data_IF_792881025813
#
_entry.id   IF_792881025813
#
_cell.length_a   1.000
_cell.length_b   1.000
_cell.length_c   1.000
_cell.angle_alpha   90.00
_cell.angle_beta   90.00
_cell.angle_gamma   90.00
#
_symmetry.space_group_name_H-M   'P 1'
#
loop_
_entity.id
_entity.type
_entity.pdbx_description
1 polymer ?
#
# COMPACT_ATOMS: atom_id res chain seq x y z
N UNK A 1 -5.59 42.30 -81.28
CA UNK A 1 -6.19 43.43 -80.60
C UNK A 1 -5.76 43.61 -79.07
N UNK A 2 -4.90 43.96 -78.79
CA UNK A 2 -3.95 44.85 -78.23
C UNK A 2 -4.99 45.53 -76.99
N UNK A 3 -4.33 45.84 -76.24
CA UNK A 3 -3.84 46.86 -75.22
C UNK A 3 -3.87 46.87 -73.68
N UNK A 4 -2.88 46.81 -73.36
CA UNK A 4 -2.38 47.58 -72.23
C UNK A 4 -3.30 47.71 -71.16
N UNK A 5 -2.54 48.22 -69.42
CA UNK A 5 -1.42 47.85 -68.95
C UNK A 5 -1.45 47.86 -67.75
N UNK A 6 -0.34 47.79 -66.93
CA UNK A 6 0.07 47.50 -66.15
C UNK A 6 -0.37 48.78 -64.58
N UNK A 7 -0.41 48.17 -63.06
CA UNK A 7 -0.42 49.64 -62.05
C UNK A 7 -0.35 48.42 -60.61
N UNK A 8 1.28 48.55 -60.35
CA UNK A 8 1.71 48.77 -59.41
C UNK A 8 1.42 48.53 -58.07
N UNK A 9 1.55 47.67 -56.70
CA UNK A 9 0.86 47.34 -55.41
C UNK A 9 2.19 46.85 -54.71
N UNK A 10 3.27 47.15 -54.31
CA UNK A 10 4.38 46.47 -53.46
C UNK A 10 3.73 45.82 -51.85
N UNK A 11 4.04 44.74 -51.24
CA UNK A 11 3.49 44.58 -50.29
C UNK A 11 4.13 43.03 -49.93
N UNK A 12 5.42 43.16 -49.16
CA UNK A 12 5.61 42.16 -48.83
C UNK A 12 5.71 41.45 -47.00
N UNK A 13 4.62 40.10 -47.36
CA UNK A 13 5.03 39.27 -45.55
C UNK A 13 5.15 38.22 -46.15
N UNK A 14 6.71 37.89 -45.65
CA UNK A 14 6.83 36.72 -45.82
C UNK A 14 6.16 35.95 -44.26
N UNK A 15 5.33 35.77 -44.04
CA UNK A 15 4.48 34.69 -42.95
C UNK A 15 5.80 33.77 -42.07
N UNK A 16 6.70 34.17 -41.52
CA UNK A 16 7.49 33.15 -40.53
C UNK A 16 6.50 32.22 -39.80
N UNK A 17 6.33 31.12 -40.02
CA UNK A 17 5.70 30.07 -39.09
C UNK A 17 6.54 29.69 -38.03
N UNK A 18 5.78 30.66 -36.99
CA UNK A 18 6.29 30.01 -35.27
C UNK A 18 5.43 28.88 -35.23
N UNK A 19 6.03 27.51 -34.91
CA UNK A 19 5.41 26.67 -34.73
C UNK A 19 6.00 26.66 -33.10
N UNK A 20 5.47 27.16 -32.28
CA UNK A 20 5.47 27.35 -30.62
C UNK A 20 5.68 25.34 -30.48
N UNK A 21 7.18 25.32 -30.09
CA UNK A 21 7.43 23.73 -29.54
C UNK A 21 7.23 24.21 -28.22
N UNK A 22 6.13 23.55 -27.68
CA UNK A 22 6.18 24.01 -26.33
C UNK A 22 6.92 22.34 -25.27
N UNK A 23 8.64 22.86 -25.42
CA UNK A 23 8.93 21.89 -24.66
C UNK A 23 8.58 21.77 -22.85
N UNK A 24 7.29 21.08 -22.77
CA UNK A 24 7.25 20.59 -21.35
C UNK A 24 8.70 20.10 -20.57
N UNK A 25 9.46 20.58 -19.98
CA UNK A 25 10.17 20.38 -19.00
C UNK A 25 9.61 19.57 -18.03
N UNK A 26 9.93 18.71 -18.08
CA UNK A 26 9.61 17.46 -16.98
C UNK A 26 10.01 17.30 -15.57
N UNK A 27 9.63 18.55 -15.22
CA UNK A 27 10.02 18.50 -13.12
C UNK A 27 9.44 17.42 -12.57
N UNK A 28 10.62 16.22 -13.21
CA UNK A 28 10.48 15.12 -12.38
C UNK A 28 10.78 15.62 -10.64
N UNK A 29 9.65 16.29 -9.91
CA UNK A 29 9.83 16.32 -8.30
C UNK A 29 9.58 15.31 -8.20
N UNK A 30 10.53 14.10 -7.68
CA UNK A 30 11.10 13.29 -6.74
C UNK A 30 10.10 13.49 -5.16
N UNK A 31 8.96 13.01 -5.80
CA UNK A 31 8.20 13.06 -4.51
C UNK A 31 8.85 11.76 -3.94
N UNK A 32 9.64 11.94 -2.89
CA UNK A 32 10.13 11.31 -1.89
C UNK A 32 8.54 11.03 -0.95
N UNK A 33 8.87 9.74 -0.60
CA UNK A 33 6.70 9.40 -0.06
C UNK A 33 7.12 9.88 1.01
N UNK A 34 5.42 11.14 1.46
CA UNK A 34 5.70 11.76 2.04
C UNK A 34 5.98 10.86 4.06
N UNK A 35 7.01 11.71 4.29
CA UNK A 35 7.32 11.05 5.31
C UNK A 35 6.79 10.93 6.23
N UNK A 36 6.70 9.62 6.70
CA UNK A 36 6.33 9.18 8.37
C UNK A 36 6.03 10.22 9.07
N UNK A 37 4.90 10.80 9.25
CA UNK A 37 4.80 11.66 10.31
C UNK A 37 5.24 11.48 11.24
N UNK A 38 6.45 11.91 12.22
CA UNK A 38 6.57 11.31 13.13
C UNK A 38 6.28 10.13 13.86
N UNK A 39 6.94 9.09 13.30
CA UNK A 39 6.72 7.68 13.86
C UNK A 39 5.77 7.35 14.41
N UNK A 40 4.58 7.65 13.71
CA UNK A 40 2.89 7.45 14.07
C UNK A 40 3.12 6.57 13.24
N UNK A 41 2.43 5.22 13.24
CA UNK A 41 1.85 4.72 12.31
C UNK A 41 0.38 4.70 12.60
N UNK A 42 -0.66 4.54 11.95
CA UNK A 42 -2.30 4.33 12.15
C UNK A 42 -3.08 2.99 11.35
N UNK A 43 -3.91 2.36 11.99
CA UNK A 43 -4.34 1.48 11.74
C UNK A 43 -6.05 1.17 11.85
N UNK A 44 -6.57 0.69 10.72
CA UNK A 44 -8.09 0.59 11.16
C UNK A 44 -8.49 -0.91 11.67
N UNK A 45 -9.04 -0.60 12.74
CA UNK A 45 -9.47 -1.82 13.77
C UNK A 45 -11.14 -2.05 13.25
N UNK A 46 -10.55 -3.57 13.32
CA UNK A 46 -11.84 -3.99 12.94
C UNK A 46 -12.91 -4.42 14.43
N UNK A 47 -13.93 -4.82 14.57
CA UNK A 47 -14.98 -5.63 15.79
C UNK A 47 -14.15 -6.35 16.49
N UNK A 48 -13.17 -7.50 15.55
CA UNK A 48 -13.30 -8.82 16.11
C UNK A 48 -11.71 -8.60 16.15
N UNK A 49 -11.09 -7.34 16.49
CA UNK A 49 -9.97 -6.87 17.06
C UNK A 49 -8.76 -7.20 16.03
N UNK A 50 -8.95 -7.33 14.44
CA UNK A 50 -7.88 -7.40 14.17
C UNK A 50 -7.58 -5.75 13.47
N UNK A 51 -6.18 -5.60 12.98
CA UNK A 51 -5.94 -4.30 12.72
C UNK A 51 -5.01 -4.47 11.64
N UNK A 52 -5.01 -3.38 10.59
CA UNK A 52 -3.97 -3.14 9.05
C UNK A 52 -3.89 -2.05 8.99
N UNK A 53 -2.65 -1.52 8.41
CA UNK A 53 -2.61 -0.38 8.42
C UNK A 53 -2.64 0.58 7.48
N UNK A 54 -2.64 1.95 8.03
CA UNK A 54 -3.44 2.98 7.18
C UNK A 54 -1.95 3.49 6.24
N UNK A 55 -2.29 3.21 4.94
CA UNK A 55 -1.21 3.68 3.70
C UNK A 55 -1.29 5.25 3.29
N UNK A 56 -2.52 5.62 3.84
CA UNK A 56 -2.29 7.69 3.54
C UNK A 56 -3.90 8.47 3.89
N UNK A 57 -3.75 9.46 4.00
CA UNK A 57 -5.25 9.92 4.06
C UNK A 57 -5.06 11.43 2.95
N UNK A 58 -6.07 11.34 2.86
CA UNK A 58 -6.84 12.55 1.39
C UNK A 58 -6.05 12.31 0.78
N UNK A 59 -5.30 11.52 -0.12
CA UNK A 59 -4.02 11.64 -1.50
C UNK A 59 -5.34 10.84 -2.77
N UNK A 60 -4.29 11.40 -3.83
CA UNK A 60 -5.07 10.52 -5.28
C UNK A 60 -4.58 8.89 -4.88
N UNK A 61 -5.60 8.13 -5.06
CA UNK A 61 -5.45 7.02 -5.22
C UNK A 61 -3.98 6.69 -6.56
N UNK A 62 -3.73 7.09 -6.89
CA UNK A 62 -2.57 7.02 -8.31
C UNK A 62 -1.43 7.17 -7.58
N UNK A 63 -1.36 7.97 -6.64
CA UNK A 63 0.24 8.62 -5.94
C UNK A 63 0.38 6.87 -4.95
N UNK A 64 -0.62 6.73 -4.62
CA UNK A 64 -0.57 5.20 -3.84
C UNK A 64 -0.08 4.16 -4.76
N UNK A 65 -0.85 4.09 -5.99
CA UNK A 65 -1.06 2.96 -6.41
C UNK A 65 0.39 2.68 -7.27
N UNK A 66 0.97 3.40 -6.78
CA UNK A 66 2.97 3.40 -7.75
C UNK A 66 3.79 1.86 -6.47
N UNK A 67 2.77 1.63 -5.37
CA UNK A 67 3.35 0.72 -4.25
C UNK A 67 2.54 -0.80 -3.75
N UNK A 68 2.29 -0.77 -5.21
CA UNK A 68 1.50 -2.55 -4.90
C UNK A 68 1.72 -3.40 -4.57
N UNK A 69 1.35 -4.12 -3.48
CA UNK A 69 0.64 -4.82 -2.90
C UNK A 69 -0.48 -4.89 -1.58
N UNK A 70 -0.32 -4.12 -0.97
CA UNK A 70 -1.41 -3.23 -0.02
C UNK A 70 -1.74 -1.81 -0.39
N UNK A 71 -3.05 -1.90 -0.11
CA UNK A 71 -3.45 -0.38 0.01
C UNK A 71 -4.38 -0.25 0.60
N UNK A 72 -4.36 0.81 1.83
CA UNK A 72 -5.89 1.21 2.08
C UNK A 72 -5.39 2.89 2.97
N UNK A 73 -6.18 3.51 2.15
CA UNK A 73 -6.44 4.79 2.05
C UNK A 73 -7.82 5.32 3.05
N UNK A 74 -7.61 6.54 3.45
CA UNK A 74 -8.48 6.90 4.51
C UNK A 74 -9.19 8.69 3.67
N UNK A 75 -10.44 8.83 3.69
CA UNK A 75 -10.90 10.04 3.14
C UNK A 75 -11.74 10.10 4.27
N UNK A 76 -11.53 11.80 4.25
CA UNK A 76 -12.13 12.35 5.14
C UNK A 76 -13.25 13.55 4.11
N UNK A 77 -13.94 14.51 4.97
CA UNK A 77 -15.07 15.78 4.06
C UNK A 77 -13.96 16.68 3.52
N UNK A 78 -12.58 16.54 4.09
CA UNK A 78 -11.37 17.85 3.90
C UNK A 78 -11.05 17.48 2.29
N UNK A 79 -11.37 16.08 2.08
CA UNK A 79 -10.67 15.72 0.57
C UNK A 79 -11.38 16.63 -0.31
N UNK A 80 -12.33 17.09 0.25
CA UNK A 80 -13.53 18.30 -0.87
C UNK A 80 -13.63 17.71 -2.32
N UNK A 81 -13.15 16.24 -2.74
CA UNK A 81 -13.89 15.64 -4.41
C UNK A 81 -14.44 14.22 -4.05
N UNK A 82 -14.94 14.03 -5.32
CA UNK A 82 -15.47 12.51 -4.82
C UNK A 82 -14.03 11.91 -5.16
N UNK A 83 -14.05 9.92 -4.80
CA UNK A 83 -13.05 9.25 -4.52
C UNK A 83 -13.40 8.16 -5.83
N UNK A 84 -12.71 8.20 -6.72
CA UNK A 84 -12.49 8.15 -7.46
C UNK A 84 -11.67 6.05 -7.35
N UNK A 85 -12.04 5.11 -7.82
CA UNK A 85 -11.65 3.93 -7.88
C UNK A 85 -10.58 3.47 -8.94
N UNK A 86 -9.32 3.09 -9.09
CA UNK A 86 -8.52 3.21 -9.97
C UNK A 86 -8.14 1.85 -10.27
N UNK A 87 -8.04 0.57 -9.20
CA UNK A 87 -7.48 -0.28 -9.30
C UNK A 87 -8.70 -1.68 -8.32
N UNK A 88 -8.46 -2.79 -8.72
CA UNK A 88 -9.49 -3.61 -8.05
C UNK A 88 -8.36 -5.11 -8.04
N UNK A 89 -8.95 -5.97 -7.07
CA UNK A 89 -10.43 -5.71 -6.89
C UNK A 89 -10.42 -5.10 -5.22
N UNK A 90 -11.74 -3.95 -5.33
CA UNK A 90 -11.37 -2.77 -3.89
C UNK A 90 -12.41 -3.35 -3.34
N UNK A 91 -12.67 -2.43 -2.21
CA UNK A 91 -13.35 -2.67 -1.17
C UNK A 91 -13.61 -0.99 -0.26
N UNK A 92 -15.05 -0.29 -0.67
CA UNK A 92 -15.03 0.89 0.27
C UNK A 92 -15.83 0.80 0.76
N UNK A 93 -15.92 1.56 2.06
CA UNK A 93 -16.33 1.24 2.94
C UNK A 93 -16.99 2.39 3.60
N UNK A 94 -17.95 3.18 3.62
CA UNK A 94 -18.22 4.25 4.57
C UNK A 94 -18.38 4.45 5.80
N UNK A 95 -18.27 4.74 7.11
CA UNK A 95 -18.14 5.01 8.22
C UNK A 95 -18.59 6.42 8.83
N UNK A 96 -19.50 6.69 9.59
CA UNK A 96 -20.09 7.80 10.25
C UNK A 96 -20.46 7.62 11.47
N UNK A 97 -20.00 8.74 12.11
CA UNK A 97 -19.88 8.15 13.81
C UNK A 97 -19.34 6.93 14.07
N UNK A 98 -18.24 6.53 13.56
CA UNK A 98 -17.04 5.69 14.01
C UNK A 98 -18.24 4.36 13.59
N UNK A 99 -19.35 3.82 12.59
CA UNK A 99 -20.28 2.81 12.95
C UNK A 99 -19.95 2.90 10.95
N UNK A 100 -20.04 1.37 10.39
CA UNK A 100 -19.94 1.40 9.19
C UNK A 100 -21.24 1.78 8.81
N UNK A 101 -22.04 1.96 7.83
CA UNK A 101 -22.85 3.16 7.14
C UNK A 101 -23.50 2.69 5.99
N UNK A 102 -22.60 2.41 4.98
CA UNK A 102 -22.02 1.74 3.89
C UNK A 102 -21.42 0.43 3.24
N UNK A 103 -20.95 -0.85 2.49
CA UNK A 103 -19.89 -1.06 1.52
C UNK A 103 -20.16 -1.80 0.80
N UNK A 104 -19.21 -1.16 -0.38
CA UNK A 104 -19.43 -1.82 -1.53
C UNK A 104 -17.64 -2.35 -2.06
N UNK A 105 -17.89 -3.86 -2.37
CA UNK A 105 -16.96 -4.50 -2.56
C UNK A 105 -16.92 -5.07 -3.89
N UNK A 106 -15.47 -5.39 -4.71
CA UNK A 106 -15.27 -5.68 -6.25
C UNK A 106 -15.65 -4.28 -6.78
N UNK A 107 -15.36 -3.50 -6.48
CA UNK A 107 -16.04 -2.42 -7.07
C UNK A 107 -14.84 -2.08 -8.40
N UNK A 108 -15.42 -1.40 -9.74
CA UNK A 108 -14.74 -1.78 -10.78
C UNK A 108 -13.78 -0.20 -11.23
N UNK A 109 -12.60 -0.12 -11.62
CA UNK A 109 -12.05 0.96 -11.52
C UNK A 109 -12.90 1.62 -12.71
N UNK A 110 -12.43 3.34 -12.39
CA UNK A 110 -13.42 4.14 -12.81
C UNK A 110 -15.11 4.63 -11.94
N UNK A 111 -15.10 4.03 -11.17
CA UNK A 111 -16.31 4.51 -10.38
C UNK A 111 -16.32 4.82 -8.76
N UNK A 112 -17.17 5.85 -8.60
CA UNK A 112 -17.74 6.85 -7.49
C UNK A 112 -18.06 5.75 -6.44
N UNK A 113 -17.81 5.24 -5.86
CA UNK A 113 -19.18 4.35 -5.16
C UNK A 113 -19.59 4.32 -3.93
N UNK A 114 -18.84 5.35 -3.46
CA UNK A 114 -19.96 6.11 -2.19
C UNK A 114 -19.50 7.38 -2.31
N UNK A 115 -20.43 8.63 -1.05
CA UNK A 115 -20.23 9.43 -0.80
C UNK A 115 -19.27 9.32 0.43
N UNK A 116 -18.24 10.14 1.18
CA UNK A 116 -17.76 10.88 2.06
C UNK A 116 -18.98 11.29 3.15
N UNK A 117 -18.74 10.60 4.41
CA UNK A 117 -20.28 11.10 5.20
C UNK A 117 -19.40 12.16 5.74
N UNK A 118 -20.43 13.40 5.74
CA UNK A 118 -19.90 15.03 6.78
C UNK A 118 -19.88 14.51 8.21
N UNK A 119 -19.93 13.89 8.78
CA UNK A 119 -19.47 13.29 10.31
C UNK A 119 -18.46 11.62 10.07
N UNK A 120 -17.68 11.41 9.69
CA UNK A 120 -17.31 10.33 9.37
C UNK A 120 -16.23 10.31 8.08
N UNK A 121 -15.92 9.38 7.58
CA UNK A 121 -15.05 8.86 6.73
C UNK A 121 -15.03 7.55 5.29
N UNK A 122 -14.48 7.70 4.30
CA UNK A 122 -14.32 6.80 3.41
C UNK A 122 -12.91 5.79 4.25
N UNK A 123 -12.97 4.39 3.83
CA UNK A 123 -11.71 3.71 3.78
C UNK A 123 -12.26 2.74 2.09
N UNK A 124 -10.85 3.43 1.67
CA UNK A 124 -10.91 2.57 0.56
C UNK A 124 -9.44 1.75 0.52
N UNK A 125 -10.18 -0.02 0.00
CA UNK A 125 -8.81 -0.67 0.57
C UNK A 125 -8.63 -1.56 -0.52
N UNK A 126 -7.18 -2.26 -1.55
CA UNK A 126 -7.24 -2.79 -2.36
C UNK A 126 -6.09 -3.74 -2.18
N UNK A 127 -6.12 -4.82 -2.50
CA UNK A 127 -4.84 -6.41 -2.03
C UNK A 127 -5.22 -6.37 -0.68
N UNK A 128 -4.59 -6.63 -0.14
CA UNK A 128 -4.95 -6.76 1.36
C UNK A 128 -5.45 -5.62 2.07
N UNK A 129 -5.88 -4.44 1.86
CA UNK A 129 -7.27 -3.81 2.54
C UNK A 129 -8.15 -4.21 1.80
N UNK A 130 -8.81 -4.85 0.84
CA UNK A 130 -9.86 -5.00 0.05
C UNK A 130 -9.91 -6.43 0.84
N UNK A 131 -8.82 -7.50 1.07
CA UNK A 131 -9.49 -8.99 2.05
C UNK A 131 -9.59 -8.66 3.51
N UNK A 132 -9.02 -7.22 3.80
CA UNK A 132 -9.05 -7.06 4.94
C UNK A 132 -10.70 -6.54 5.12
N UNK A 133 -11.15 -5.51 4.72
CA UNK A 133 -12.46 -4.74 4.85
C UNK A 133 -13.42 -5.05 4.28
N UNK A 134 -13.51 -6.72 3.75
CA UNK A 134 -14.21 -7.21 3.01
C UNK A 134 -14.80 -8.19 4.55
N UNK A 135 -14.46 -8.40 5.76
CA UNK A 135 -14.99 -9.19 6.64
C UNK A 135 -16.09 -7.98 7.00
N UNK A 136 -16.29 -6.72 7.42
CA UNK A 136 -16.83 -5.63 7.69
C UNK A 136 -18.02 -5.95 7.08
N UNK A 137 -19.49 -5.77 7.98
CA UNK A 137 -20.84 -5.40 7.97
C UNK A 137 -21.49 -4.06 8.41
N UNK A 138 -22.06 -3.55 7.75
CA UNK A 138 -23.13 -2.83 8.18
C UNK A 138 -23.56 -2.67 9.64
N UNK A 139 -23.19 -1.75 10.46
CA UNK A 139 -23.49 -1.36 11.67
C UNK A 139 -22.06 -1.64 12.25
N UNK A 140 -21.30 -2.53 11.93
CA UNK A 140 -19.86 -2.73 12.67
C UNK A 140 -19.44 -1.27 12.95
N UNK A 141 -18.72 -1.61 13.92
CA UNK A 141 -17.89 0.15 14.84
C UNK A 141 -16.59 -0.34 14.25
N UNK A 142 -15.81 0.56 13.70
CA UNK A 142 -14.53 0.69 13.20
C UNK A 142 -14.27 2.09 13.42
N UNK A 143 -12.74 1.46 14.33
CA UNK A 143 -11.61 2.07 15.17
C UNK A 143 -10.34 3.16 14.09
N UNK A 144 -9.95 4.39 13.94
CA UNK A 144 -8.53 4.46 13.57
C UNK A 144 -7.73 4.51 14.65
N UNK A 145 -6.98 3.52 15.08
CA UNK A 145 -5.79 4.14 16.16
C UNK A 145 -4.39 4.62 15.82
N UNK A 146 -3.74 4.76 16.31
CA UNK A 146 -2.47 6.00 16.37
C UNK A 146 -1.63 4.80 17.48
N UNK A 147 -0.51 4.78 16.58
CA UNK A 147 0.49 3.80 17.58
C UNK A 147 1.85 4.09 17.24
N UNK A 148 2.34 4.61 18.27
CA UNK A 148 4.47 4.61 18.00
C UNK A 148 4.59 3.63 16.97
N UNK A 149 5.46 4.06 15.73
CA UNK A 149 6.19 2.99 14.88
C UNK A 149 7.29 2.70 15.99
N UNK A 150 7.08 1.15 15.12
CA UNK A 150 8.36 0.28 15.82
C UNK A 150 9.25 -0.68 14.64
N UNK A 151 8.79 0.06 13.18
CA UNK A 151 10.05 -0.90 12.11
C UNK A 151 10.78 0.30 12.59
N UNK A 152 12.43 -0.44 12.03
CA UNK A 152 13.72 0.34 12.27
C UNK A 152 13.73 1.40 11.29
N UNK A 153 14.21 2.47 11.61
CA UNK A 153 14.78 3.23 10.75
C UNK A 153 16.51 3.69 10.79
N UNK A 154 17.28 3.39 9.55
CA UNK A 154 16.89 2.76 8.30
C UNK A 154 16.56 1.05 8.36
N UNK A 155 15.64 1.04 7.77
CA UNK A 155 15.00 -0.35 7.21
C UNK A 155 16.07 -1.21 6.78
N UNK A 156 16.73 -2.35 7.71
CA UNK A 156 17.55 -3.85 7.16
C UNK A 156 16.90 -4.09 5.96
N UNK A 157 17.74 -4.54 5.47
CA UNK A 157 18.03 -5.51 3.53
C UNK A 157 17.77 -7.00 4.02
N UNK A 158 18.52 -7.42 4.71
CA UNK A 158 18.44 -8.60 4.95
C UNK A 158 18.29 -9.46 5.96
N UNK A 159 17.99 -10.44 5.68
CA UNK A 159 17.61 -11.80 7.11
C UNK A 159 19.13 -12.17 6.83
N UNK A 160 19.86 -12.80 8.14
CA UNK A 160 20.64 -14.15 8.67
C UNK A 160 20.48 -14.78 9.55
N UNK A 161 20.11 -15.86 8.91
CA UNK A 161 19.94 -17.18 10.06
C UNK A 161 21.61 -18.05 10.81
N UNK A 162 21.15 -18.56 12.19
CA UNK A 162 22.06 -18.59 12.62
C UNK A 162 23.34 -19.36 12.00
N UNK A 163 22.97 -20.07 10.79
CA UNK A 163 23.87 -20.89 9.98
C UNK A 163 25.01 -20.12 8.94
N UNK A 164 24.55 -18.36 9.21
CA UNK A 164 25.64 -17.80 7.94
C UNK A 164 24.22 -17.14 6.91
N UNK A 165 23.79 -18.44 6.39
CA UNK A 165 23.06 -17.80 5.38
C UNK A 165 22.19 -16.61 5.29
N UNK A 166 22.27 -15.95 4.09
CA UNK A 166 21.70 -14.69 4.41
C UNK A 166 20.48 -14.58 2.83
N UNK A 167 19.54 -14.29 3.01
CA UNK A 167 18.42 -13.82 2.66
C UNK A 167 18.39 -12.24 2.48
N UNK A 168 18.34 -11.85 1.14
CA UNK A 168 17.78 -10.45 0.99
C UNK A 168 15.98 -10.04 1.50
N UNK A 169 16.07 -8.92 1.88
CA UNK A 169 14.58 -8.61 2.23
C UNK A 169 13.79 -7.94 1.33
N UNK A 170 12.98 -8.17 0.34
CA UNK A 170 12.47 -7.43 -0.56
C UNK A 170 11.87 -6.16 -0.08
N UNK A 171 11.00 -6.34 0.71
CA UNK A 171 10.03 -5.10 1.69
C UNK A 171 9.70 -5.32 2.99
N UNK A 172 8.98 -3.90 3.67
CA UNK A 172 8.76 -4.13 4.93
C UNK A 172 6.83 -3.86 4.97
N UNK A 173 6.11 -4.58 6.09
CA UNK A 173 4.91 -4.11 6.20
C UNK A 173 4.17 -4.37 4.58
N UNK A 174 4.39 -4.80 3.83
CA UNK A 174 3.31 -4.97 2.68
C UNK A 174 2.78 -6.29 2.44
N UNK A 175 2.10 -6.41 1.32
CA UNK A 175 1.53 -7.46 0.60
C UNK A 175 2.32 -8.05 0.33
N UNK A 176 2.60 -9.36 0.22
CA UNK A 176 3.73 -10.66 -0.25
C UNK A 176 3.26 -10.88 -1.53
N UNK A 177 4.02 -10.66 -2.58
CA UNK A 177 4.14 -11.27 -4.05
C UNK A 177 4.71 -12.73 -3.99
N UNK A 178 4.94 -12.81 -5.09
CA UNK A 178 5.61 -14.41 -5.74
C UNK A 178 7.20 -14.17 -5.32
N UNK A 179 7.66 -15.26 -4.93
CA UNK A 179 8.93 -15.24 -4.57
C UNK A 179 9.67 -14.18 -4.17
N UNK A 180 8.98 -13.19 -3.12
CA UNK A 180 9.11 -12.07 -2.27
C UNK A 180 9.68 -12.55 -0.85
N UNK A 181 10.41 -11.59 -0.08
CA UNK A 181 10.57 -12.03 1.38
C UNK A 181 10.26 -10.98 1.61
N UNK A 182 9.18 -10.70 2.81
CA UNK A 182 8.44 -9.40 3.68
C UNK A 182 8.75 -9.61 4.80
N UNK A 183 9.00 -8.29 5.52
CA UNK A 183 9.00 -8.83 7.16
C UNK A 183 8.17 -7.96 7.84
N UNK A 184 7.24 -8.36 8.54
CA UNK A 184 6.16 -7.99 9.10
C UNK A 184 6.67 -7.47 10.53
N UNK A 185 6.16 -6.30 11.08
CA UNK A 185 6.35 -5.90 12.30
C UNK A 185 4.65 -5.34 12.80
N UNK A 186 4.49 -5.31 14.11
CA UNK A 186 3.62 -4.58 14.89
C UNK A 186 2.83 -3.39 13.60
N UNK A 187 3.81 -2.48 13.01
CA UNK A 187 3.04 -1.46 12.31
C UNK A 187 2.27 -1.82 11.33
N UNK A 188 2.59 -2.89 10.29
CA UNK A 188 1.50 -3.59 9.58
C UNK A 188 -0.04 -3.83 10.13
N UNK A 189 0.04 -4.11 11.50
CA UNK A 189 -1.45 -4.80 11.72
C UNK A 189 -1.00 -5.57 12.88
N UNK A 190 -2.25 -6.53 13.50
CA UNK A 190 -1.50 -8.11 14.62
C UNK A 190 -1.63 -8.77 13.86
N UNK A 191 -1.64 -9.36 12.49
CA UNK A 191 -1.94 -10.07 11.02
C UNK A 191 -1.24 -10.13 10.42
N UNK A 192 -0.70 -11.13 9.60
CA UNK A 192 0.48 -10.97 8.34
C UNK A 192 -0.76 -10.91 7.38
N UNK A 193 -1.88 -11.70 7.30
CA UNK A 193 -2.80 -11.76 6.32
C UNK A 193 -2.32 -12.77 5.19
N UNK A 194 -1.27 -13.24 5.14
CA UNK A 194 -0.71 -13.79 3.81
C UNK A 194 -1.36 -15.21 3.84
N UNK A 195 -1.42 -15.70 2.54
CA UNK A 195 -1.89 -16.51 1.79
C UNK A 195 -1.00 -18.02 2.32
N UNK A 196 -1.86 -19.01 1.96
CA UNK A 196 -0.48 -20.86 2.40
C UNK A 196 0.24 -20.88 0.99
N UNK A 197 0.92 -20.35 0.13
CA UNK A 197 1.71 -20.13 -0.47
C UNK A 197 3.26 -20.15 0.02
N UNK A 198 3.29 -19.39 0.86
CA UNK A 198 4.39 -19.13 1.75
C UNK A 198 4.72 -19.65 2.92
N UNK A 199 5.76 -19.80 3.63
CA UNK A 199 6.31 -19.96 5.00
C UNK A 199 6.04 -18.84 5.49
N UNK A 200 6.08 -18.90 7.21
CA UNK A 200 6.68 -17.78 7.73
C UNK A 200 7.39 -17.90 9.02
N UNK A 201 8.07 -17.20 9.61
CA UNK A 201 8.84 -17.79 11.26
C UNK A 201 8.36 -16.10 11.90
N UNK A 202 7.88 -16.79 13.22
CA UNK A 202 7.12 -15.91 13.86
C UNK A 202 8.85 -16.04 14.54
N UNK A 203 9.38 -14.21 15.27
CA UNK A 203 10.73 -14.11 15.65
C UNK A 203 10.23 -12.97 16.74
N UNK A 204 11.15 -13.82 18.29
CA UNK A 204 11.10 -12.96 18.89
C UNK A 204 12.39 -12.48 19.63
N UNK A 205 12.27 -11.58 20.19
CA UNK A 205 13.70 -11.06 20.44
C UNK A 205 15.43 -11.85 19.80
N UNK A 206 14.95 -11.49 18.53
CA UNK A 206 15.93 -12.30 17.61
C UNK A 206 16.17 -13.70 17.47
N UNK A 207 15.26 -14.33 18.56
CA UNK A 207 14.85 -16.16 17.89
C UNK A 207 13.58 -16.39 17.76
N UNK A 208 13.91 -17.81 16.42
CA UNK A 208 12.59 -17.63 15.83
C UNK A 208 11.50 -18.64 17.05
N UNK A 209 10.31 -18.45 16.74
CA UNK A 209 9.74 -19.25 17.92
C UNK A 209 8.82 -20.27 17.30
N UNK A 210 8.79 -19.99 16.10
CA UNK A 210 7.46 -20.66 15.25
C UNK A 210 7.65 -20.39 14.00
N UNK A 211 7.50 -21.88 13.30
CA UNK A 211 7.29 -21.47 11.91
C UNK A 211 6.49 -22.80 10.89
N UNK A 212 5.56 -21.39 10.59
CA UNK A 212 4.45 -22.10 9.65
C UNK A 212 4.94 -22.46 8.34
N UNK A 213 4.31 -23.62 8.06
CA UNK A 213 4.68 -24.36 6.78
C UNK A 213 4.53 -24.04 5.46
N UNK A 214 4.73 -24.17 4.01
CA UNK A 214 3.96 -23.88 2.53
C UNK A 214 2.82 -24.75 2.97
N UNK A 215 1.30 -24.31 2.81
CA UNK A 215 0.14 -24.75 2.79
C UNK A 215 -0.60 -25.03 3.88
N UNK A 216 0.15 -24.76 5.21
CA UNK A 216 -0.24 -24.28 6.16
C UNK A 216 -1.35 -23.11 6.71
N UNK A 217 -2.13 -23.30 7.28
CA UNK A 217 -2.98 -21.87 7.65
C UNK A 217 -3.44 -22.37 9.28
N UNK A 218 -3.82 -20.96 9.92
CA UNK A 218 -4.28 -19.29 9.23
C UNK A 218 -2.89 -18.67 9.13
N UNK A 219 -2.91 -17.71 8.42
CA UNK A 219 -1.75 -17.04 9.39
C UNK A 219 -1.05 -16.70 10.17
N UNK A 220 -0.13 -15.99 10.14
CA UNK A 220 0.33 -15.51 11.21
C UNK A 220 0.30 -14.39 12.42
N UNK A 221 -0.50 -13.90 13.82
CA UNK A 221 -0.32 -13.43 14.27
C UNK A 221 0.74 -12.36 14.53
N UNK A 222 0.77 -11.18 14.18
CA UNK A 222 1.96 -10.43 14.91
C UNK A 222 1.97 -10.01 16.28
N UNK A 223 2.43 -10.61 17.34
CA UNK A 223 2.14 -9.84 18.97
C UNK A 223 3.50 -8.45 18.88
N UNK A 224 2.95 -7.62 19.92
CA UNK A 224 3.73 -6.33 20.01
C UNK A 224 5.34 -7.02 20.66
N UNK A 225 6.26 -6.28 20.30
CA UNK A 225 7.88 -7.10 20.07
C UNK A 225 8.10 -8.17 19.40
N UNK A 226 7.44 -8.54 18.90
CA UNK A 226 7.76 -9.71 17.53
C UNK A 226 7.59 -8.96 16.00
N UNK A 227 8.45 -10.15 15.28
CA UNK A 227 8.04 -9.58 13.78
C UNK A 227 8.22 -10.82 13.06
N UNK A 228 7.57 -11.11 11.77
CA UNK A 228 7.10 -12.32 11.59
C UNK A 228 7.85 -12.17 9.74
N UNK A 229 9.07 -13.25 9.47
CA UNK A 229 9.48 -13.24 8.45
C UNK A 229 8.76 -13.64 7.54
N UNK A 230 8.44 -13.32 6.44
CA UNK A 230 7.21 -14.09 5.61
C UNK A 230 7.84 -14.37 4.27
N UNK A 231 7.75 -15.56 3.91
CA UNK A 231 8.43 -15.85 2.06
C UNK A 231 7.84 -16.51 1.49
N UNK A 232 7.46 -16.27 -0.09
CA UNK A 232 6.67 -17.17 -1.18
C UNK A 232 7.85 -17.54 -1.95
N UNK A 233 7.26 -18.99 -2.51
CA UNK A 233 8.23 -19.66 -3.43
C UNK A 233 10.02 -19.74 -2.56
N UNK A 234 10.93 -19.70 -3.44
CA UNK A 234 12.05 -19.90 -3.19
C UNK A 234 12.09 -19.02 -1.44
N UNK A 235 11.65 -17.86 -1.45
CA UNK A 235 12.21 -17.42 0.47
C UNK A 235 11.58 -18.28 1.11
N UNK A 236 10.17 -18.81 0.64
CA UNK A 236 9.68 -20.06 1.52
C UNK A 236 10.34 -20.71 1.94
N UNK A 237 10.98 -21.08 0.61
CA UNK A 237 11.63 -23.02 1.24
C UNK A 237 12.83 -22.20 1.73
N UNK A 238 13.48 -20.60 1.67
CA UNK A 238 14.80 -20.59 2.38
C UNK A 238 14.56 -20.63 3.62
N UNK A 239 13.18 -20.27 4.23
CA UNK A 239 12.55 -19.78 5.79
C UNK A 239 12.66 -21.37 6.28
N UNK A 240 12.13 -22.15 5.63
CA UNK A 240 11.84 -23.58 5.93
C UNK A 240 13.19 -24.30 6.45
N UNK A 241 14.11 -23.63 5.35
CA UNK A 241 15.56 -24.61 5.29
C UNK A 241 16.58 -23.84 6.72
N UNK A 242 16.33 -22.42 6.71
CA UNK A 242 17.30 -21.76 7.87
C UNK A 242 16.87 -21.29 8.70
N UNK A 243 15.74 -20.89 9.12
CA UNK A 243 14.85 -20.87 10.33
C UNK A 243 14.24 -21.70 10.82
N UNK A 244 14.68 -22.48 12.05
CA UNK A 244 14.80 -23.42 13.41
C UNK A 244 13.98 -22.69 14.42
N UNK A 245 13.00 -23.31 14.88
CA UNK A 245 12.41 -22.84 16.43
C UNK A 245 13.87 -22.91 16.96
N UNK A 246 13.86 -21.95 18.13
CA UNK A 246 15.44 -22.29 18.88
C UNK A 246 16.16 -21.29 18.31
N UNK A 247 16.78 -21.02 17.32
CA UNK A 247 17.83 -20.95 16.63
C UNK A 247 17.81 -19.20 16.60
N UNK A 248 18.65 -18.67 16.52
CA UNK A 248 18.82 -17.42 16.44
C UNK A 248 18.64 -16.88 15.11
N UNK A 249 18.55 -15.16 14.83
CA UNK A 249 18.34 -14.54 13.36
C UNK A 249 18.43 -13.09 13.58
N UNK A 250 19.19 -12.70 12.61
CA UNK A 250 19.33 -11.25 12.66
C UNK A 250 18.72 -10.69 11.70
N UNK A 251 19.22 -8.71 11.72
CA UNK A 251 18.29 -8.32 10.58
C UNK A 251 19.57 -7.46 10.13
N UNK A 252 19.85 -7.34 8.97
CA UNK A 252 21.14 -6.47 8.59
C UNK A 252 20.70 -5.40 7.16
#
# INVERSE_FOLDING_TARGET
MDRLTLGKGRGLAGGAWVVAVLTLALAVVALGSLAQAAGIVEQVRRPDGKTLMITGRNQLQAEAIQAYYHLMIVYTPDFGQPVTVLGGPTTVVAVSGGVVSAIKTDVPPGQVPLAIPADGYLIVGIGKGWEFLKALKVGDKVDIIEREAVTPDPLPTAVVAETGEVIPITNWNTGRGPNELIVYTPDWGNCTYTNIWGAEALVQNGEVVYVRQIKENPPLDIPEGAIVISGHDQAGFWIIANLIPGSKVSLE
#
